data_IF_544821353002
#
_entry.id   IF_544821353002
#
_cell.length_a   1.000
_cell.length_b   1.000
_cell.length_c   1.000
_cell.angle_alpha   90.00
_cell.angle_beta   90.00
_cell.angle_gamma   90.00
#
_symmetry.space_group_name_H-M   'P 1'
#
loop_
_entity.id
_entity.type
_entity.pdbx_description
1 polymer ?
#
# COMPACT_ATOMS: atom_id res chain seq x y z
N UNK A 1 29.14 -6.08 19.33
CA UNK A 1 29.18 -5.91 18.07
C UNK A 1 27.97 -6.67 17.83
N UNK A 2 28.03 -8.37 17.88
CA UNK A 2 27.17 -9.62 17.26
C UNK A 2 25.60 -8.91 18.13
N UNK A 3 25.37 -8.67 19.34
CA UNK A 3 24.41 -8.75 20.12
C UNK A 3 23.12 -7.29 19.62
N UNK A 4 24.15 -5.87 19.16
CA UNK A 4 23.32 -5.67 18.17
C UNK A 4 23.13 -5.48 16.95
N UNK A 5 23.55 -6.05 16.06
CA UNK A 5 22.84 -6.46 14.68
C UNK A 5 21.89 -7.79 14.96
N UNK A 6 21.70 -8.25 15.92
CA UNK A 6 20.59 -9.55 16.19
C UNK A 6 19.51 -8.66 16.75
N UNK A 7 19.77 -7.64 17.46
CA UNK A 7 18.57 -6.45 17.97
C UNK A 7 17.88 -6.48 17.05
N UNK A 8 17.87 -6.24 15.61
CA UNK A 8 17.48 -5.48 14.45
C UNK A 8 16.39 -6.53 14.35
N UNK A 9 16.49 -8.11 14.44
CA UNK A 9 15.65 -8.67 14.02
C UNK A 9 14.79 -9.32 15.05
N UNK A 10 15.07 -9.30 16.55
CA UNK A 10 13.84 -9.41 17.58
C UNK A 10 13.22 -8.42 17.83
N UNK A 11 13.44 -6.97 17.52
CA UNK A 11 12.52 -5.94 17.28
C UNK A 11 11.52 -6.19 16.13
N UNK A 12 12.07 -6.98 15.16
CA UNK A 12 10.65 -6.72 13.82
C UNK A 12 10.20 -8.22 14.59
N UNK A 13 10.33 -8.99 14.84
CA UNK A 13 9.77 -10.28 15.51
C UNK A 13 8.83 -9.89 16.35
N UNK A 14 9.23 -9.24 17.41
CA UNK A 14 8.21 -8.34 18.08
C UNK A 14 7.32 -7.87 17.78
N UNK A 15 7.17 -6.75 16.76
CA UNK A 15 6.84 -5.97 16.19
C UNK A 15 6.07 -6.57 15.52
N UNK A 16 5.63 -7.47 14.61
CA UNK A 16 5.62 -8.76 13.99
C UNK A 16 3.94 -9.65 14.79
N UNK A 17 4.49 -9.91 16.05
CA UNK A 17 3.95 -10.43 16.95
C UNK A 17 2.54 -9.44 17.44
N UNK A 18 3.47 -8.30 17.44
CA UNK A 18 2.11 -7.33 18.41
C UNK A 18 1.20 -6.54 17.42
N UNK A 19 1.46 -6.48 15.67
CA UNK A 19 0.66 -6.68 14.92
C UNK A 19 -0.12 -7.64 14.38
N UNK A 20 0.09 -8.92 14.98
CA UNK A 20 -1.10 -9.88 14.65
C UNK A 20 -1.79 -10.30 15.81
N UNK A 21 -1.56 -9.78 17.04
CA UNK A 21 -2.25 -9.68 17.89
C UNK A 21 -3.36 -8.64 17.91
N UNK A 22 -2.78 -7.55 17.67
CA UNK A 22 -3.77 -5.93 17.57
C UNK A 22 -4.15 -5.55 15.93
N UNK A 23 -4.41 -6.34 15.04
CA UNK A 23 -4.61 -6.33 13.75
C UNK A 23 -5.02 -6.86 13.26
N UNK A 24 -5.59 -8.25 13.61
CA UNK A 24 -5.53 -9.55 12.62
C UNK A 24 -7.57 -8.80 12.16
N UNK A 25 -7.67 -7.81 13.30
CA UNK A 25 -9.19 -7.73 12.48
C UNK A 25 -9.37 -6.34 10.65
N UNK A 26 -8.41 -5.70 11.46
CA UNK A 26 -8.30 -4.99 10.17
C UNK A 26 -7.37 -5.62 8.68
N UNK A 27 -6.69 -6.86 9.14
CA UNK A 27 -6.14 -7.04 8.04
C UNK A 27 -7.12 -7.97 7.16
N UNK A 28 -7.95 -8.49 8.12
CA UNK A 28 -9.50 -9.13 7.26
C UNK A 28 -10.24 -8.37 6.66
N UNK A 29 -10.07 -7.21 7.14
CA UNK A 29 -10.78 -5.82 6.62
C UNK A 29 -10.46 -5.97 4.67
N UNK A 30 -9.23 -5.29 5.14
CA UNK A 30 -8.07 -5.12 3.74
C UNK A 30 -8.21 -6.00 3.28
N UNK A 31 -8.31 -7.58 3.38
CA UNK A 31 -8.40 -8.47 2.26
C UNK A 31 -9.35 -8.66 2.01
N UNK A 32 -10.61 -8.42 2.50
CA UNK A 32 -12.30 -8.32 1.91
C UNK A 32 -12.07 -7.15 0.80
N UNK A 33 -11.71 -5.57 1.11
CA UNK A 33 -11.36 -4.56 0.65
C UNK A 33 -11.16 -5.04 -1.13
N UNK A 34 -9.89 -5.79 -1.00
CA UNK A 34 -9.22 -5.96 -2.01
C UNK A 34 -9.58 -7.17 -3.22
N UNK A 35 -10.07 -8.10 -2.23
CA UNK A 35 -11.24 -9.20 -2.71
C UNK A 35 -12.24 -8.69 -4.05
N UNK A 36 -12.87 -7.61 -2.92
CA UNK A 36 -14.46 -6.82 -3.43
C UNK A 36 -13.66 -6.82 -5.03
N UNK A 37 -12.58 -5.83 -4.75
CA UNK A 37 -12.63 -4.92 -5.89
C UNK A 37 -11.90 -5.54 -7.15
N UNK A 38 -11.16 -6.83 -6.93
CA UNK A 38 -11.03 -7.91 -8.33
C UNK A 38 -12.54 -8.24 -8.56
N UNK A 39 -13.28 -9.15 -7.54
CA UNK A 39 -14.33 -9.79 -7.77
C UNK A 39 -15.03 -8.60 -8.44
N UNK A 40 -15.48 -7.35 -8.60
CA UNK A 40 -15.86 -6.60 -9.04
C UNK A 40 -15.25 -5.73 -10.32
N UNK A 41 -14.47 -6.99 -10.85
CA UNK A 41 -13.55 -6.37 -12.01
C UNK A 41 -12.71 -4.74 -12.27
N UNK A 42 -12.36 -4.81 -11.20
CA UNK A 42 -11.53 -3.33 -10.81
C UNK A 42 -9.70 -3.44 -10.36
N UNK A 43 -9.11 -2.23 -10.82
CA UNK A 43 -8.08 -2.38 -10.65
C UNK A 43 -7.37 -2.31 -9.32
N UNK A 44 -6.32 -2.47 -8.89
CA UNK A 44 -5.55 -2.34 -7.77
C UNK A 44 -4.32 -1.14 -8.24
N UNK A 45 -4.20 -0.48 -7.01
CA UNK A 45 -3.31 1.23 -7.62
C UNK A 45 -2.70 1.37 -6.45
N UNK A 46 -1.23 1.39 -6.39
CA UNK A 46 -0.55 1.14 -5.64
C UNK A 46 0.54 2.20 -5.10
N UNK A 47 0.96 3.07 -4.32
CA UNK A 47 1.62 4.31 -4.58
C UNK A 47 2.36 4.32 -3.06
N UNK A 48 3.59 5.17 -3.25
CA UNK A 48 4.16 5.61 -1.88
C UNK A 48 5.70 6.09 -2.44
N UNK A 49 6.49 6.57 -1.40
CA UNK A 49 7.37 6.83 -1.82
C UNK A 49 9.30 5.78 -0.93
N UNK A 50 10.11 5.92 -1.72
CA UNK A 50 11.01 5.51 -2.01
C UNK A 50 10.91 3.98 -1.27
N UNK A 51 11.57 3.64 -0.05
CA UNK A 51 10.99 1.84 -0.12
C UNK A 51 9.76 1.84 0.18
N UNK A 52 8.57 2.38 0.55
CA UNK A 52 7.51 2.44 -0.24
C UNK A 52 6.94 2.31 -1.18
N UNK A 53 7.70 3.20 -2.50
CA UNK A 53 7.86 2.82 -3.65
C UNK A 53 7.82 1.15 -4.46
N UNK A 54 9.10 0.95 -3.64
CA UNK A 54 9.45 -0.31 -4.05
C UNK A 54 8.51 -1.66 -3.60
N UNK A 55 8.02 -1.11 -2.49
CA UNK A 55 6.78 -1.91 -1.82
C UNK A 55 5.93 -1.87 -3.00
N UNK A 56 5.14 -0.75 -3.29
CA UNK A 56 4.38 -0.61 -4.56
C UNK A 56 3.97 -1.40 -5.60
N UNK A 57 5.52 -1.36 -6.34
CA UNK A 57 6.37 -2.18 -7.81
C UNK A 57 5.96 -3.75 -7.14
N UNK A 58 6.58 -4.51 -6.20
CA UNK A 58 6.63 -5.49 -5.73
C UNK A 58 5.17 -6.20 -5.64
N UNK A 59 4.25 -5.75 -5.52
CA UNK A 59 3.00 -5.62 -4.79
C UNK A 59 2.65 -5.85 -5.86
N UNK A 60 2.04 -4.81 -6.82
CA UNK A 60 1.73 -4.85 -7.88
C UNK A 60 2.25 -6.13 -9.03
N UNK A 61 3.33 -6.33 -8.66
CA UNK A 61 4.09 -7.55 -9.12
C UNK A 61 3.31 -8.96 -8.90
N UNK A 62 3.17 -8.83 -8.04
CA UNK A 62 2.72 -10.32 -7.05
C UNK A 62 0.78 -10.52 -7.70
N UNK A 63 0.28 -9.64 -8.14
CA UNK A 63 -1.14 -9.78 -8.34
C UNK A 63 -1.21 -9.60 -9.58
N UNK A 64 -0.09 -9.39 -10.49
CA UNK A 64 0.08 -9.77 -11.72
C UNK A 64 0.74 -10.58 -12.73
N UNK A 65 1.89 -11.71 -12.14
CA UNK A 65 2.02 -12.47 -12.27
C UNK A 65 1.84 -13.24 -11.67
N UNK A 66 1.66 -13.87 -10.50
CA UNK A 66 1.61 -14.42 -9.15
C UNK A 66 2.08 -14.61 -8.10
N UNK A 67 1.40 -14.84 -6.73
CA UNK A 67 2.25 -14.78 -5.28
C UNK A 67 2.76 -16.74 -5.42
N UNK A 68 2.15 -17.00 -4.48
CA UNK A 68 2.02 -18.30 -4.30
C UNK A 68 1.68 -19.34 -5.31
N UNK A 69 0.18 -19.10 -5.68
CA UNK A 69 -0.28 -19.94 -6.53
C UNK A 69 -0.42 -19.96 -8.41
N UNK A 70 -0.24 -21.04 -8.69
CA UNK A 70 -0.35 -20.07 -10.23
C UNK A 70 -1.62 -20.16 -10.73
N UNK A 71 -2.39 -18.66 -10.95
CA UNK A 71 -3.78 -18.22 -11.34
C UNK A 71 -4.03 -17.43 -12.42
N UNK A 72 -5.12 -16.85 -12.84
CA UNK A 72 -5.16 -15.79 -13.74
C UNK A 72 -4.43 -14.72 -13.30
N UNK A 73 -3.88 -13.96 -14.06
CA UNK A 73 -3.57 -12.17 -13.41
C UNK A 73 -5.04 -11.44 -12.99
N UNK A 74 -4.41 -10.96 -11.87
CA UNK A 74 -5.06 -10.27 -11.52
C UNK A 74 -4.65 -8.51 -11.84
N UNK A 75 -5.79 -7.45 -11.93
CA UNK A 75 -5.39 -6.02 -11.81
C UNK A 75 -5.08 -5.38 -11.63
N UNK A 76 -3.16 -4.65 -11.62
CA UNK A 76 -2.41 -4.23 -10.61
C UNK A 76 -1.23 -2.87 -11.34
N UNK A 77 -1.52 -1.80 -10.43
CA UNK A 77 -0.54 -1.17 -11.26
C UNK A 77 0.35 -0.29 -10.23
N UNK A 78 1.72 -0.26 -10.24
CA UNK A 78 2.38 0.98 -9.58
C UNK A 78 2.45 2.13 -10.06
N UNK A 79 1.92 3.26 -9.58
CA UNK A 79 1.85 4.64 -9.94
C UNK A 79 3.61 5.03 -9.49
N UNK A 80 4.52 4.17 -9.21
CA UNK A 80 6.08 4.62 -9.30
C UNK A 80 6.80 4.02 -9.92
N UNK A 81 6.11 3.13 -11.03
CA UNK A 81 7.20 3.00 -12.40
C UNK A 81 7.46 3.96 -13.80
N UNK A 82 6.46 4.50 -13.95
CA UNK A 82 6.69 5.28 -15.64
C UNK A 82 7.46 6.23 -15.12
N UNK A 83 8.50 6.77 -15.20
CA UNK A 83 9.71 7.93 -14.99
C UNK A 83 9.37 8.87 -15.76
N UNK A 84 8.51 8.68 -16.91
CA UNK A 84 8.49 9.68 -17.96
C UNK A 84 7.90 10.49 -17.78
N UNK A 85 6.46 9.69 -16.59
CA UNK A 85 5.18 10.59 -15.88
C UNK A 85 5.54 10.72 -15.11
N UNK A 86 6.42 10.55 -14.10
CA UNK A 86 7.10 11.24 -12.59
C UNK A 86 7.78 12.17 -12.57
N UNK A 87 8.74 12.09 -13.93
CA UNK A 87 9.27 13.70 -14.35
C UNK A 87 8.57 14.49 -14.45
N UNK A 88 7.92 14.34 -15.81
CA UNK A 88 7.24 15.57 -16.38
C UNK A 88 5.89 16.05 -15.39
N UNK A 89 5.46 15.28 -14.54
CA UNK A 89 4.82 15.62 -13.78
C UNK A 89 5.23 16.36 -12.19
N UNK A 90 6.58 15.98 -12.43
CA UNK A 90 7.21 16.67 -11.01
C UNK A 90 7.62 18.21 -11.48
N UNK A 91 8.22 18.07 -12.72
CA UNK A 91 8.54 19.36 -13.38
C UNK A 91 7.76 20.32 -13.67
N UNK A 92 6.47 20.08 -14.36
CA UNK A 92 5.27 20.92 -14.79
C UNK A 92 4.52 21.44 -14.18
N UNK A 93 3.80 20.22 -12.95
CA UNK A 93 2.54 20.78 -11.35
C UNK A 93 3.35 20.45 -10.43
N UNK A 94 4.76 19.95 -9.87
CA UNK A 94 5.44 19.80 -8.84
C UNK A 94 4.98 18.21 -8.26
N UNK A 95 5.84 17.97 -7.56
CA UNK A 95 5.91 16.50 -6.76
C UNK A 95 4.68 15.74 -6.08
N UNK A 96 4.35 17.05 -5.25
CA UNK A 96 2.98 16.69 -4.67
C UNK A 96 1.73 16.14 -5.51
N UNK A 97 2.05 16.17 -7.11
CA UNK A 97 0.69 15.59 -7.89
C UNK A 97 1.42 14.65 -8.61
N UNK A 98 2.44 13.89 -8.89
CA UNK A 98 2.84 13.33 -9.68
C UNK A 98 1.85 11.61 -9.65
N UNK A 99 1.60 11.54 -8.14
CA UNK A 99 0.56 10.06 -8.01
C UNK A 99 -0.89 10.85 -8.24
N UNK A 100 -1.39 11.95 -7.27
CA UNK A 100 -3.18 12.30 -7.71
C UNK A 100 -2.97 12.13 -9.60
N UNK A 101 -1.92 12.74 -10.37
CA UNK A 101 -2.45 13.26 -11.87
C UNK A 101 -2.46 11.72 -12.37
N UNK A 102 -1.85 10.62 -12.13
CA UNK A 102 -2.29 9.30 -12.07
C UNK A 102 -3.72 9.12 -11.68
N UNK A 103 -4.05 9.29 -10.47
CA UNK A 103 -5.32 8.61 -10.07
C UNK A 103 -6.60 9.28 -10.82
N UNK A 104 -6.51 10.70 -11.01
CA UNK A 104 -7.27 11.50 -12.18
C UNK A 104 -7.29 10.47 -13.39
N UNK A 105 -6.47 10.28 -13.12
CA UNK A 105 -6.17 9.53 -15.04
C UNK A 105 -6.71 8.22 -15.27
N UNK A 106 -6.43 7.71 -14.82
CA UNK A 106 -6.67 6.18 -14.48
C UNK A 106 -7.67 5.69 -13.98
N UNK A 107 -7.74 5.83 -12.60
CA UNK A 107 -9.02 5.23 -11.20
C UNK A 107 -10.30 5.78 -11.80
N UNK A 108 -11.48 4.22 -11.90
CA UNK A 108 -12.42 4.40 -11.55
C UNK A 108 -13.24 3.94 -10.26
N UNK A 109 -15.01 3.98 -10.02
CA UNK A 109 -14.93 3.46 -8.82
C UNK A 109 -14.60 2.61 -9.08
N UNK A 110 -14.91 1.16 -8.85
CA UNK A 110 -14.59 0.24 -9.31
C UNK A 110 -13.16 -0.27 -8.32
N UNK A 111 -12.11 0.41 -8.71
CA UNK A 111 -10.87 0.24 -8.06
C UNK A 111 -10.43 0.76 -6.72
N UNK A 112 -9.36 0.00 -6.62
CA UNK A 112 -9.02 0.40 -5.20
C UNK A 112 -7.27 1.31 -5.07
N UNK A 113 -7.04 2.17 -4.55
CA UNK A 113 -5.87 2.90 -4.09
C UNK A 113 -5.47 2.51 -2.84
N UNK A 114 -4.12 1.46 -3.04
CA UNK A 114 -3.20 0.92 -1.64
C UNK A 114 -2.22 2.10 -1.77
N UNK A 115 -2.13 2.73 -0.89
CA UNK A 115 -1.03 3.89 -0.07
C UNK A 115 -0.09 3.20 1.20
N UNK A 116 1.28 2.91 0.65
CA UNK A 116 1.87 3.14 1.50
C UNK A 116 2.72 4.05 2.13
N UNK A 117 2.75 4.35 3.26
CA UNK A 117 3.15 5.66 4.02
C UNK A 117 3.62 5.45 5.16
N UNK A 118 5.19 5.79 5.71
CA UNK A 118 5.46 5.04 7.42
C UNK A 118 4.51 6.44 7.77
N UNK A 119 4.65 7.91 7.49
CA UNK A 119 4.00 9.09 8.25
C UNK A 119 3.17 9.06 8.33
N UNK A 120 2.47 9.00 7.33
CA UNK A 120 1.32 9.13 6.89
C UNK A 120 0.78 10.90 6.47
N UNK A 121 2.26 11.23 5.99
CA UNK A 121 1.99 12.53 6.04
C UNK A 121 2.67 13.78 4.64
N UNK A 122 3.63 12.63 4.16
CA UNK A 122 3.72 13.02 2.67
C UNK A 122 2.55 13.58 1.47
N UNK A 123 3.05 14.55 1.41
CA UNK A 123 1.51 15.62 0.25
C UNK A 123 1.58 14.72 -0.96
N UNK A 124 2.44 14.31 -1.36
CA UNK A 124 2.08 13.45 -3.22
C UNK A 124 1.03 12.40 -2.97
N UNK A 125 0.92 11.22 -1.56
CA UNK A 125 -0.26 10.28 -1.10
C UNK A 125 -1.28 11.23 -0.41
N UNK A 126 -0.99 12.00 0.31
CA UNK A 126 -2.17 12.79 0.27
C UNK A 126 -3.01 13.78 -0.82
N UNK A 127 -2.49 13.84 -1.43
CA UNK A 127 -3.28 14.45 -3.31
C UNK A 127 -3.27 13.26 -3.63
N UNK A 128 -3.04 12.03 -3.55
CA UNK A 128 -3.71 10.69 -4.01
C UNK A 128 -4.83 10.18 -3.58
N UNK A 129 -4.68 10.42 -2.69
CA UNK A 129 -5.77 9.91 -1.59
C UNK A 129 -7.24 11.03 -1.86
N UNK A 130 -7.28 12.24 -1.55
CA UNK A 130 -7.77 13.06 -2.03
C UNK A 130 -8.34 12.70 -3.41
N UNK A 131 -7.43 12.76 -4.48
CA UNK A 131 -8.03 12.26 -6.08
C UNK A 131 -8.26 11.04 -5.82
N UNK A 132 -8.75 10.11 -5.11
CA UNK A 132 -9.50 8.91 -5.28
C UNK A 132 -10.89 9.17 -4.56
N UNK A 133 -10.53 9.92 -3.43
CA UNK A 133 -11.80 10.15 -2.43
C UNK A 133 -12.84 11.20 -3.63
N UNK A 134 -12.54 11.93 -4.28
CA UNK A 134 -13.04 13.18 -5.87
C UNK A 134 -14.00 11.86 -6.64
N UNK A 135 -12.97 10.58 -6.66
CA UNK A 135 -13.82 9.86 -7.75
C UNK A 135 -14.33 8.37 -7.46
N UNK A 136 -14.51 8.69 -5.75
CA UNK A 136 -15.60 7.44 -5.58
C UNK A 136 -14.41 6.20 -5.18
N UNK A 137 -13.70 6.57 -5.24
CA UNK A 137 -12.35 5.11 -5.22
C UNK A 137 -12.01 5.07 -4.40
N UNK A 138 -12.03 3.80 -3.55
CA UNK A 138 -11.68 3.39 -1.99
C UNK A 138 -10.15 3.46 -1.83
N UNK A 139 -9.66 4.13 -0.58
CA UNK A 139 -8.14 4.28 0.03
C UNK A 139 -8.32 3.18 1.15
N UNK A 140 -7.36 2.38 0.99
CA UNK A 140 -6.75 1.00 2.29
C UNK A 140 -5.20 2.23 2.18
N UNK A 141 -4.80 1.80 3.27
CA UNK A 141 -3.42 2.49 3.58
C UNK A 141 -2.74 1.69 4.60
N UNK A 142 -1.50 1.11 4.24
CA UNK A 142 -0.79 1.15 5.28
C UNK A 142 0.48 2.22 5.62
N UNK A 143 0.24 2.19 7.43
CA UNK A 143 0.99 3.47 8.01
C UNK A 143 1.55 2.40 9.54
N UNK A 144 2.03 3.71 10.20
CA UNK A 144 2.61 3.50 11.04
C UNK A 144 2.88 4.84 11.98
N UNK A 145 3.20 4.44 13.32
CA UNK A 145 3.09 5.64 14.19
C UNK A 145 1.06 6.11 14.72
N UNK A 146 1.05 7.40 14.45
CA UNK A 146 0.09 7.70 14.39
C UNK A 146 -0.99 7.80 13.22
N UNK A 147 -0.73 7.33 12.34
CA UNK A 147 -0.63 7.32 10.64
C UNK A 147 -1.18 8.42 9.66
N UNK A 148 -0.63 9.86 10.68
CA UNK A 148 -0.95 10.93 10.11
C UNK A 148 -2.15 11.72 9.65
N UNK A 149 -1.95 12.54 8.82
CA UNK A 149 -3.14 13.42 8.01
C UNK A 149 -3.71 12.10 6.92
N UNK A 150 -3.31 11.02 6.74
CA UNK A 150 -3.83 10.11 5.58
C UNK A 150 -4.69 9.49 6.34
N UNK A 151 -4.93 9.29 7.40
CA UNK A 151 -5.57 8.10 8.45
C UNK A 151 -7.41 8.85 8.42
N UNK A 152 -7.25 9.86 7.98
CA UNK A 152 -8.94 10.95 7.50
C UNK A 152 -9.25 10.87 6.30
N UNK A 153 -8.02 10.15 5.14
CA UNK A 153 -8.14 10.23 4.07
C UNK A 153 -8.85 8.79 3.48
N UNK A 154 -8.01 7.80 4.27
CA UNK A 154 -7.98 6.43 3.92
C UNK A 154 -9.29 5.61 4.57
N UNK A 155 -10.53 4.92 3.88
CA UNK A 155 -11.54 3.84 4.26
C UNK A 155 -11.10 3.10 5.13
N UNK A 156 -9.79 2.34 5.67
CA UNK A 156 -9.25 1.68 5.90
C UNK A 156 -7.34 1.95 6.38
N UNK A 157 -7.26 2.49 7.58
CA UNK A 157 -5.85 2.38 7.37
C UNK A 157 -5.37 1.03 8.40
N UNK A 158 -4.39 0.36 8.45
CA UNK A 158 -3.52 -0.58 8.79
C UNK A 158 -2.08 0.17 9.95
N UNK A 159 -2.34 0.50 10.78
CA UNK A 159 -1.12 1.13 11.50
C UNK A 159 0.14 -0.26 12.42
N UNK A 160 1.14 0.11 11.64
CA UNK A 160 1.75 -1.37 12.57
C UNK A 160 2.20 -0.54 13.45
N UNK A 161 2.29 -1.18 15.08
CA UNK A 161 2.66 -0.46 16.46
C UNK A 161 3.97 -0.20 16.39
N UNK A 162 4.73 0.53 15.55
CA UNK A 162 6.31 1.40 15.59
C UNK A 162 6.28 2.41 14.73
N UNK A 163 7.12 3.02 16.07
CA UNK A 163 7.57 4.56 15.11
C UNK A 163 9.60 4.57 14.40
N UNK A 164 9.29 3.05 14.17
CA UNK A 164 10.81 2.99 13.02
C UNK A 164 9.84 2.68 11.47
N UNK A 165 10.47 3.48 10.63
CA UNK A 165 10.75 3.59 9.58
C UNK A 165 10.89 1.70 8.93
N UNK A 166 12.06 1.24 9.21
CA UNK A 166 12.42 0.25 8.41
C UNK A 166 11.56 -0.95 8.82
N UNK A 167 10.86 -1.09 10.34
CA UNK A 167 10.15 -1.91 10.90
C UNK A 167 8.81 -1.91 10.39
N UNK A 168 8.40 -0.53 9.83
CA UNK A 168 7.10 -0.25 9.53
C UNK A 168 7.50 -1.00 7.86
N UNK A 169 8.33 -0.64 7.37
CA UNK A 169 7.82 -1.02 5.82
C UNK A 169 8.23 -2.32 5.70
N UNK A 170 9.10 -3.20 6.14
CA UNK A 170 9.25 -4.91 6.14
C UNK A 170 8.01 -5.39 6.49
N UNK A 171 7.11 -4.54 7.59
CA UNK A 171 5.79 -4.91 8.18
C UNK A 171 4.41 -5.18 7.11
N UNK A 172 4.82 -3.89 6.68
CA UNK A 172 4.07 -3.36 5.25
C UNK A 172 3.86 -4.54 4.13
N UNK A 173 5.09 -5.20 3.58
CA UNK A 173 5.55 -5.86 2.88
C UNK A 173 4.75 -7.03 2.82
N UNK A 174 5.26 -7.52 3.95
CA UNK A 174 4.56 -8.55 4.91
C UNK A 174 3.14 -8.77 5.14
N UNK A 175 1.93 -7.69 5.36
CA UNK A 175 0.98 -7.79 4.97
C UNK A 175 0.45 -7.90 4.03
N UNK A 176 1.02 -6.96 3.46
CA UNK A 176 0.22 -7.46 1.67
C UNK A 176 0.62 -8.37 1.35
N UNK A 177 1.79 -9.22 1.64
CA UNK A 177 1.92 -10.42 1.14
C UNK A 177 0.55 -11.43 1.79
N UNK A 178 0.72 -11.34 3.28
CA UNK A 178 -0.67 -12.00 3.45
C UNK A 178 -1.98 -11.91 3.16
N UNK A 179 -2.24 -10.79 2.45
CA UNK A 179 -3.48 -10.22 1.89
C UNK A 179 -3.46 -10.85 0.72
N UNK A 180 -2.49 -10.51 -0.40
CA UNK A 180 -2.26 -11.51 -1.30
C UNK A 180 -2.37 -12.71 -1.40
N UNK A 181 -2.09 -13.83 -0.73
CA UNK A 181 -2.07 -15.05 -0.29
C UNK A 181 -3.72 -15.63 0.12
N UNK A 182 -4.15 -14.69 1.01
CA UNK A 182 -5.47 -14.90 1.32
C UNK A 182 -6.51 -15.27 0.31
N UNK A 183 -6.11 -14.58 -0.97
CA UNK A 183 -7.16 -14.11 -2.01
C UNK A 183 -7.00 -15.30 -3.08
N UNK A 184 -6.13 -15.91 -3.61
CA UNK A 184 -5.14 -16.37 -4.44
C UNK A 184 -5.98 -17.56 -4.33
N UNK A 185 -6.66 -18.45 -5.43
CA UNK A 185 -7.36 -18.97 -5.75
C UNK A 185 -8.91 -19.15 -4.91
N UNK A 186 -9.03 -17.96 -4.35
CA UNK A 186 -10.89 -17.76 -4.09
C UNK A 186 -11.53 -16.92 -4.79
N UNK A 187 -10.57 -16.55 -5.99
CA UNK A 187 -11.26 -15.63 -7.15
C UNK A 187 -11.28 -16.00 -8.19
#
# INVERSE_FOLDING_TARGET
>A
MSDSLLYALYDLAETARRTADQLAPQIAQAAAMVRRTLEGGGTLLFCGNGGSAADAQHMATEYVVRFMKNRRAYPAIALTTDTSLLTAAGNDIGFDHIFSRQVEALAKECDLLIIHSTSGNSPNVLEAAKAARAKGVPVLALGARDGGALRALSDLMIIVPTDRTDRAQELHLCLQHLICESIEGSI
#
